data_IF_263177732764
#
_entry.id   IF_263177732764
#
_cell.length_a   1.000
_cell.length_b   1.000
_cell.length_c   1.000
_cell.angle_alpha   90.00
_cell.angle_beta   90.00
_cell.angle_gamma   90.00
#
_symmetry.space_group_name_H-M   'P 1'
#
loop_
_entity.id
_entity.type
_entity.pdbx_description
1 polymer ?
#
# COMPACT_ATOMS: atom_id res chain seq x y z
N UNK A 1 9.81 3.68 -15.60
CA UNK A 1 8.41 4.30 -16.14
C UNK A 1 7.27 4.18 -14.47
N UNK A 2 6.62 5.30 -14.02
CA UNK A 2 5.88 5.16 -12.90
C UNK A 2 5.12 3.57 -13.09
N UNK A 3 5.00 3.59 -11.85
CA UNK A 3 3.84 2.51 -11.31
C UNK A 3 2.54 2.72 -11.81
N UNK A 4 1.54 2.22 -12.49
CA UNK A 4 0.74 2.50 -13.16
C UNK A 4 -0.67 1.39 -13.00
N UNK A 5 -1.54 1.39 -12.46
CA UNK A 5 -2.31 -0.13 -12.85
C UNK A 5 -3.60 0.00 -13.89
N UNK A 6 -3.91 -0.36 -14.78
CA UNK A 6 -5.19 -0.78 -15.97
C UNK A 6 -6.04 0.79 -15.64
N UNK A 7 -6.86 0.49 -15.92
CA UNK A 7 -8.36 1.49 -16.00
C UNK A 7 -9.23 0.32 -15.11
N UNK A 8 -9.33 -0.99 -15.71
CA UNK A 8 -9.97 -1.88 -15.10
C UNK A 8 -9.89 -2.49 -13.72
N UNK A 9 -8.71 -2.17 -13.30
CA UNK A 9 -7.61 -2.60 -12.10
C UNK A 9 -8.41 -1.54 -11.33
N UNK A 10 -8.15 0.20 -11.36
CA UNK A 10 -8.93 1.26 -10.75
C UNK A 10 -10.14 1.21 -10.85
N UNK A 11 -10.46 0.92 -11.48
CA UNK A 11 -12.15 0.74 -11.55
C UNK A 11 -12.74 -0.53 -10.64
N UNK A 12 -12.19 -1.44 -10.41
CA UNK A 12 -12.28 -3.12 -9.35
C UNK A 12 -12.27 -2.11 -8.18
N UNK A 13 -10.69 -1.69 -7.73
CA UNK A 13 -11.00 -0.99 -6.93
C UNK A 13 -11.86 -0.05 -6.09
N UNK A 14 -12.35 1.23 -6.82
CA UNK A 14 -13.59 1.59 -6.46
C UNK A 14 -14.28 1.13 -6.16
N UNK A 15 -14.62 0.90 -7.33
CA UNK A 15 -16.19 0.03 -6.88
C UNK A 15 -16.21 -1.38 -5.78
N UNK A 16 -15.14 -1.93 -5.54
CA UNK A 16 -15.02 -2.27 -3.93
C UNK A 16 -14.53 -1.77 -2.70
N UNK A 17 -14.26 -0.17 -2.48
CA UNK A 17 -14.24 0.64 -1.52
C UNK A 17 -15.35 1.67 -1.06
N UNK A 18 -16.61 1.45 -2.53
CA UNK A 18 -17.54 2.40 -1.79
C UNK A 18 -18.50 1.86 -1.25
N UNK A 19 -18.56 0.56 -0.64
CA UNK A 19 -19.48 -0.16 0.20
C UNK A 19 -18.89 -0.48 1.54
N UNK A 20 -17.38 -0.34 1.52
CA UNK A 20 -16.59 -1.00 2.49
C UNK A 20 -16.01 0.36 3.38
N UNK A 21 -15.76 0.10 4.81
CA UNK A 21 -15.03 1.50 5.42
C UNK A 21 -13.76 0.95 5.42
N UNK A 22 -12.90 -0.42 5.81
CA UNK A 22 -11.54 -0.54 5.62
C UNK A 22 -11.51 -1.86 4.06
N UNK A 23 -10.52 -1.03 3.65
CA UNK A 23 -10.58 -2.34 1.83
C UNK A 23 -9.36 -2.15 1.93
N UNK A 24 -8.52 -3.51 1.64
CA UNK A 24 -6.85 -3.64 1.74
C UNK A 24 -7.04 -4.03 -0.16
N UNK A 25 -6.57 -3.39 -1.01
CA UNK A 25 -5.59 -3.54 -2.55
C UNK A 25 -3.95 -4.02 -2.17
N UNK A 26 -3.80 -4.99 -1.93
CA UNK A 26 -2.58 -5.53 -2.64
C UNK A 26 -1.88 -5.48 -4.22
N UNK A 27 -1.20 -4.79 -4.37
CA UNK A 27 -0.18 -4.46 -5.57
C UNK A 27 0.96 -4.79 -5.64
N UNK A 28 1.06 -5.64 -6.95
CA UNK A 28 2.48 -6.29 -7.09
C UNK A 28 3.08 -4.91 -8.08
N UNK A 29 3.94 -4.90 -7.74
CA UNK A 29 5.55 -3.39 -8.74
C UNK A 29 6.53 -3.99 -8.84
N UNK A 30 7.22 -3.28 -10.12
CA UNK A 30 8.70 -3.43 -10.32
C UNK A 30 9.27 -1.58 -9.38
N UNK A 31 8.62 -1.15 -8.98
CA UNK A 31 9.08 0.35 -8.75
C UNK A 31 9.34 -0.05 -7.33
N UNK A 32 10.55 1.14 -7.00
CA UNK A 32 10.79 1.19 -5.97
C UNK A 32 9.81 2.14 -4.87
N UNK A 33 9.77 1.73 -3.46
CA UNK A 33 8.82 1.95 -2.69
C UNK A 33 8.68 3.51 -2.95
N UNK A 34 9.80 4.69 -2.94
CA UNK A 34 9.93 6.27 -3.16
C UNK A 34 9.27 6.29 -4.86
N UNK A 35 9.04 5.34 -5.61
CA UNK A 35 8.01 6.01 -7.18
C UNK A 35 7.33 5.77 -7.29
N UNK A 36 6.14 5.24 -6.17
CA UNK A 36 5.15 4.53 -6.09
C UNK A 36 3.95 6.06 -5.99
N UNK A 37 4.88 6.94 -5.27
CA UNK A 37 3.73 8.38 -5.44
C UNK A 37 2.48 8.17 -6.27
N UNK A 38 2.22 8.31 -7.51
CA UNK A 38 1.95 8.52 -8.70
C UNK A 38 0.88 7.56 -8.51
N UNK A 39 0.96 6.27 -8.27
CA UNK A 39 0.03 5.30 -8.25
C UNK A 39 -0.71 5.37 -7.25
N UNK A 40 -0.09 6.01 -5.99
CA UNK A 40 -1.09 6.17 -4.47
C UNK A 40 -2.15 7.26 -5.18
N UNK A 41 -1.40 8.18 -5.35
CA UNK A 41 -2.87 9.28 -5.56
C UNK A 41 -3.49 8.94 -7.07
N UNK A 42 -3.47 8.13 -8.15
CA UNK A 42 -4.41 8.11 -8.96
C UNK A 42 -5.72 6.84 -8.19
N UNK A 43 -4.98 6.10 -7.58
CA UNK A 43 -6.08 5.09 -6.39
C UNK A 43 -6.76 6.46 -5.51
N UNK A 44 -6.31 7.58 -5.05
CA UNK A 44 -7.19 8.31 -3.63
C UNK A 44 -8.03 9.12 -4.29
N UNK A 45 -7.52 9.75 -6.22
CA UNK A 45 -8.37 10.41 -6.80
C UNK A 45 -9.36 9.68 -7.50
N UNK A 46 -9.22 8.45 -7.69
CA UNK A 46 -10.40 7.51 -8.23
C UNK A 46 -11.51 7.31 -7.26
N UNK A 47 -10.52 6.63 -6.14
CA UNK A 47 -11.43 6.25 -5.10
C UNK A 47 -12.11 7.73 -4.32
N UNK A 48 -11.98 9.20 -4.35
CA UNK A 48 -12.24 9.57 -3.71
C UNK A 48 -11.69 9.98 -2.01
N UNK A 49 -10.31 9.42 -2.01
CA UNK A 49 -9.82 9.62 -0.68
C UNK A 49 -8.60 10.27 -1.15
N UNK A 50 -7.87 10.58 0.58
CA UNK A 50 -6.51 11.57 0.06
C UNK A 50 -5.68 10.71 1.09
N UNK A 51 -4.41 11.16 0.36
CA UNK A 51 -3.12 10.32 1.26
C UNK A 51 -2.94 10.88 2.60
N UNK A 52 -2.89 9.74 2.85
CA UNK A 52 -2.72 9.72 4.48
C UNK A 52 -0.99 9.32 5.54
N UNK A 53 -0.79 8.47 5.25
CA UNK A 53 1.11 7.99 5.32
C UNK A 53 1.19 6.51 4.46
N UNK A 54 2.60 6.66 3.95
CA UNK A 54 3.37 5.18 4.05
C UNK A 54 3.85 4.60 4.67
N UNK A 55 4.36 3.26 4.66
CA UNK A 55 5.08 3.02 5.37
C UNK A 55 5.94 1.77 4.75
N UNK A 56 7.12 1.88 4.99
CA UNK A 56 7.85 0.11 4.10
C UNK A 56 9.27 -0.36 4.73
N UNK A 57 9.50 -1.37 4.63
CA UNK A 57 10.47 -1.92 4.68
C UNK A 57 11.72 -1.52 4.00
N UNK A 58 12.97 -0.92 4.59
CA UNK A 58 14.33 -0.42 4.02
C UNK A 58 14.93 -1.74 3.29
N UNK A 59 14.37 -2.88 4.20
CA UNK A 59 15.32 -4.37 3.98
C UNK A 59 14.40 -5.35 3.00
N UNK A 60 13.13 -4.93 2.82
CA UNK A 60 12.42 -5.80 1.48
C UNK A 60 11.70 -4.85 0.48
N UNK A 61 11.13 -5.45 -0.31
CA UNK A 61 10.68 -4.90 -1.42
C UNK A 61 9.15 -4.71 -1.25
N UNK A 62 8.61 -4.38 0.06
CA UNK A 62 6.92 -4.29 0.59
C UNK A 62 7.06 -3.21 1.58
N UNK A 63 5.77 -2.62 1.18
CA UNK A 63 5.06 -1.91 2.42
C UNK A 63 3.70 -1.33 1.77
N UNK A 64 3.44 -0.29 2.69
CA UNK A 64 1.73 0.12 2.40
C UNK A 64 1.76 1.60 2.53
N UNK A 65 0.96 1.86 1.33
CA UNK A 65 -0.60 3.27 1.94
C UNK A 65 -1.65 3.59 2.33
N UNK A 66 -1.66 4.45 3.38
CA UNK A 66 -2.93 4.58 3.75
C UNK A 66 -3.85 5.82 3.02
N UNK A 67 -5.32 5.65 2.24
CA UNK A 67 -5.77 6.34 1.73
C UNK A 67 -7.00 6.95 2.69
N UNK A 68 -7.45 7.84 3.31
CA UNK A 68 -8.47 8.27 3.72
C UNK A 68 -9.50 9.23 3.35
N UNK A 69 -10.61 8.61 3.64
CA UNK A 69 -11.48 10.06 3.46
C UNK A 69 -13.37 9.55 4.17
N UNK A 70 -13.99 10.66 4.74
CA UNK A 70 -15.19 9.97 5.37
C UNK A 70 -15.09 8.70 6.13
N UNK A 71 -14.45 8.23 7.33
CA UNK A 71 -14.12 7.06 7.73
C UNK A 71 -13.60 5.44 6.87
N UNK A 72 -13.70 5.92 5.99
CA UNK A 72 -13.27 5.06 4.64
C UNK A 72 -11.78 5.17 4.33
N UNK A 73 -11.25 3.77 5.02
CA UNK A 73 -9.73 3.30 4.56
C UNK A 73 -9.52 2.65 3.41
N UNK A 74 -8.78 2.73 2.43
CA UNK A 74 -8.27 2.08 1.60
C UNK A 74 -6.85 2.02 1.64
N UNK A 75 -6.11 0.97 2.38
CA UNK A 75 -4.40 0.18 2.61
C UNK A 75 -4.01 -0.12 1.32
N UNK A 76 -2.94 0.70 0.42
CA UNK A 76 -2.55 -0.48 -0.62
C UNK A 76 -1.00 -0.83 -0.05
N UNK A 77 -1.16 -2.02 -0.36
CA UNK A 77 -0.47 -3.28 0.14
C UNK A 77 0.70 -3.29 -1.23
N UNK A 78 1.82 -2.91 -0.89
CA UNK A 78 2.12 -2.77 -2.47
C UNK A 78 3.59 -4.03 -1.86
N UNK A 79 3.97 -5.07 -2.96
CA UNK A 79 4.84 -6.35 -3.33
C UNK A 79 5.43 -6.50 -4.48
N UNK A 80 6.97 -6.41 -3.97
CA UNK A 80 8.07 -6.50 -5.39
C UNK A 80 7.72 -7.54 -6.32
N UNK A 81 7.50 -7.24 -7.69
CA UNK A 81 8.16 -8.28 -8.31
C UNK A 81 7.92 -7.71 -10.02
N UNK A 82 7.49 -8.77 -10.83
CA UNK A 82 7.49 -8.07 -12.36
C UNK A 82 6.25 -7.21 -12.32
N UNK A 83 6.41 -6.47 -13.39
CA UNK A 83 5.39 -5.71 -13.98
C UNK A 83 4.11 -5.27 -12.46
N UNK A 84 3.59 -4.32 -12.96
CA UNK A 84 2.20 -3.67 -12.13
C UNK A 84 0.90 -4.01 -12.31
N UNK A 85 0.38 -4.80 -11.01
CA UNK A 85 -1.05 -5.37 -11.52
C UNK A 85 -1.52 -5.41 -10.02
N UNK A 86 -2.93 -5.60 -9.93
CA UNK A 86 -3.45 -5.42 -9.09
C UNK A 86 -3.69 -6.93 -8.11
N UNK A 87 -3.24 -7.21 -7.67
CA UNK A 87 -3.60 -8.93 -7.24
C UNK A 87 -4.83 -9.27 -6.47
N UNK A 88 -4.85 -8.59 -5.38
CA UNK A 88 -6.12 -9.26 -4.76
C UNK A 88 -6.96 -7.84 -4.05
N UNK A 89 -8.02 -7.90 -3.76
CA UNK A 89 -8.68 -7.19 -3.19
C UNK A 89 -9.74 -7.70 -1.57
N UNK A 90 -9.41 -7.44 -0.56
CA UNK A 90 -10.17 -7.69 0.48
C UNK A 90 -10.64 -7.04 1.66
N UNK A 91 -11.68 -7.07 2.06
CA UNK A 91 -11.84 -6.17 3.56
C UNK A 91 -11.00 -6.21 5.03
N UNK A 92 -10.43 -5.22 5.56
CA UNK A 92 -9.67 -5.83 6.87
C UNK A 92 -10.30 -4.83 7.76
N UNK A 93 -9.47 -5.22 9.28
CA UNK A 93 -9.96 -4.45 10.18
C UNK A 93 -8.81 -3.55 10.93
N UNK A 94 -9.06 -2.94 11.75
CA UNK A 94 -8.36 -2.02 12.55
C UNK A 94 -6.73 -3.26 12.82
N UNK A 95 -7.26 -4.04 13.46
CA UNK A 95 -5.86 -5.22 14.62
C UNK A 95 -5.50 -5.82 13.02
N UNK A 96 -5.71 -6.00 11.64
CA UNK A 96 -5.02 -6.03 10.49
C UNK A 96 -3.94 -5.18 10.21
N UNK A 97 -4.26 -4.12 10.18
CA UNK A 97 -3.55 -2.85 9.46
C UNK A 97 -2.52 -2.48 10.76
N UNK A 98 -2.65 -2.56 12.41
CA UNK A 98 -1.30 -2.54 13.13
C UNK A 98 -0.82 -3.67 13.02
N UNK A 99 -1.10 -4.82 12.77
CA UNK A 99 -0.22 -6.40 12.58
C UNK A 99 0.89 -5.88 11.31
N UNK A 100 0.58 -5.04 10.55
CA UNK A 100 1.33 -4.76 9.21
C UNK A 100 2.06 -3.83 9.54
N UNK A 101 2.21 -2.67 10.33
CA UNK A 101 2.89 -1.63 11.30
C UNK A 101 3.87 -2.39 11.93
N UNK A 102 3.47 -3.11 12.91
CA UNK A 102 4.31 -3.84 14.09
C UNK A 102 5.33 -4.99 13.12
N UNK A 103 4.79 -5.27 12.20
CA UNK A 103 5.98 -6.23 11.01
C UNK A 103 6.78 -5.49 10.67
N UNK A 104 6.50 -4.32 9.61
CA UNK A 104 7.54 -3.52 9.14
C UNK A 104 8.42 -2.75 10.21
N UNK A 105 8.01 -2.40 10.99
CA UNK A 105 8.38 -1.62 12.56
C UNK A 105 9.75 -2.54 12.74
N UNK A 106 8.96 -3.94 13.07
CA UNK A 106 10.64 -4.68 13.65
C UNK A 106 11.34 -5.27 12.49
N UNK A 107 10.95 -5.38 11.16
CA UNK A 107 11.98 -5.24 9.86
C UNK A 107 12.40 -4.11 10.09
N UNK A 108 12.31 -2.82 10.25
CA UNK A 108 13.36 -1.47 10.33
C UNK A 108 14.34 -1.72 11.21
N UNK A 109 13.96 -1.85 12.41
CA UNK A 109 14.73 -1.94 14.07
C UNK A 109 16.04 -3.30 13.48
N UNK A 110 15.50 -4.28 12.72
CA UNK A 110 16.58 -5.01 12.83
C UNK A 110 17.78 -4.56 11.37
N UNK A 111 17.06 -4.14 10.81
CA UNK A 111 18.37 -3.08 9.29
C UNK A 111 18.87 -2.14 10.38
N UNK A 112 18.73 -1.36 11.15
CA UNK A 112 19.34 -0.33 12.07
C UNK A 112 20.29 -1.03 13.01
N UNK A 113 19.93 -2.11 13.48
CA UNK A 113 20.99 -2.59 14.35
C UNK A 113 22.16 -3.30 13.73
N UNK A 114 22.11 -3.43 12.19
CA UNK A 114 23.27 -3.37 11.49
C UNK A 114 24.26 -2.18 11.63
N UNK A 115 23.91 -1.64 11.75
CA UNK A 115 24.84 -0.01 10.88
C UNK A 115 25.35 0.21 12.25
N UNK A 116 25.11 0.18 13.33
CA UNK A 116 25.84 0.80 14.77
C UNK A 116 27.03 0.00 15.03
N UNK A 117 27.47 -1.63 14.18
CA UNK A 117 28.13 -2.42 14.82
C UNK A 117 29.56 -2.63 13.87
N UNK A 118 30.06 -1.54 13.35
CA UNK A 118 31.51 -1.45 12.68
C UNK A 118 32.16 -0.29 13.33
#
# INVERSE_FOLDING_TARGET
MAAELSSEDVSRVCDYCTDKRMSLAIVRTREAPTELSRLFECLGEACSLSFKRKMWSPSADFGFAELYSNERILVVLYIGGEHTELVSLSEIDDIFLQDLEDTLASSNIQSSTIRDGL
#
